data_IF_020775835308
#
_entry.id   IF_020775835308
#
_cell.length_a   1.000
_cell.length_b   1.000
_cell.length_c   1.000
_cell.angle_alpha   90.00
_cell.angle_beta   90.00
_cell.angle_gamma   90.00
#
_symmetry.space_group_name_H-M   'P 1'
#
loop_
_entity.id
_entity.type
_entity.pdbx_description
1 polymer ?
#
# COMPACT_ATOMS: atom_id res chain seq x y z
N UNK A 1 64.79 -46.32 19.11
CA UNK A 1 62.98 -46.00 18.91
C UNK A 1 62.61 -44.88 18.43
N UNK A 2 62.46 -44.35 17.90
CA UNK A 2 62.29 -43.38 16.82
C UNK A 2 60.50 -43.48 16.66
N UNK A 3 59.35 -42.10 16.83
CA UNK A 3 58.33 -42.18 15.70
C UNK A 3 57.03 -42.29 16.44
N UNK A 4 55.92 -41.19 16.53
CA UNK A 4 56.13 -39.94 15.91
C UNK A 4 54.36 -39.24 16.55
N UNK A 5 54.24 -38.11 16.55
CA UNK A 5 53.58 -37.45 17.06
C UNK A 5 52.20 -37.12 15.83
N UNK A 6 51.38 -36.94 15.76
CA UNK A 6 50.57 -36.90 14.41
C UNK A 6 49.32 -35.78 15.05
N UNK A 7 49.01 -34.51 14.92
CA UNK A 7 48.41 -33.44 14.42
C UNK A 7 47.18 -33.78 13.67
N UNK A 8 45.41 -33.39 14.05
CA UNK A 8 45.00 -33.70 12.73
C UNK A 8 44.97 -32.22 12.16
N UNK A 9 44.64 -32.19 10.97
CA UNK A 9 44.53 -30.91 10.33
C UNK A 9 42.77 -30.84 9.72
N UNK A 10 43.05 -29.64 10.84
CA UNK A 10 41.63 -28.63 10.65
C UNK A 10 41.30 -28.37 8.71
N UNK A 11 40.25 -29.36 8.08
CA UNK A 11 40.10 -28.63 6.81
C UNK A 11 39.15 -27.41 6.79
N UNK A 12 39.56 -26.35 6.52
CA UNK A 12 39.08 -24.94 6.38
C UNK A 12 38.08 -24.97 5.35
N UNK A 13 36.57 -25.34 4.77
CA UNK A 13 36.37 -24.92 3.87
C UNK A 13 35.99 -23.36 3.82
N UNK A 14 36.42 -22.84 2.67
CA UNK A 14 36.05 -21.56 2.34
C UNK A 14 34.99 -21.49 1.37
N UNK A 15 33.87 -21.16 1.67
CA UNK A 15 32.77 -20.90 1.05
C UNK A 15 33.09 -19.70 0.23
N UNK A 16 33.37 -19.59 -1.39
CA UNK A 16 33.30 -18.55 -2.21
C UNK A 16 31.98 -18.17 -2.55
N UNK A 17 31.49 -16.86 -1.62
CA UNK A 17 30.02 -16.14 -2.03
C UNK A 17 30.28 -15.78 -3.31
N UNK A 18 29.35 -16.60 -4.46
CA UNK A 18 29.28 -16.30 -5.79
C UNK A 18 28.52 -14.84 -5.76
N UNK A 19 28.68 -13.19 -6.03
CA UNK A 19 27.88 -12.67 -6.14
C UNK A 19 26.90 -12.65 -7.25
N UNK A 20 25.59 -12.55 -7.46
CA UNK A 20 24.76 -12.73 -8.26
C UNK A 20 24.57 -11.20 -8.67
N UNK A 21 24.73 -11.63 -10.13
CA UNK A 21 24.96 -10.09 -10.63
C UNK A 21 23.51 -9.38 -10.67
N UNK A 22 23.28 -8.22 -10.16
CA UNK A 22 21.85 -7.93 -9.52
C UNK A 22 21.38 -7.25 -10.91
N UNK A 23 20.21 -7.87 -11.46
CA UNK A 23 19.59 -7.97 -12.98
C UNK A 23 20.05 -6.03 -13.06
N UNK A 24 20.24 -5.55 -13.59
CA UNK A 24 19.89 -3.80 -13.81
C UNK A 24 18.88 -3.67 -14.51
N UNK A 25 17.82 -4.72 -14.70
CA UNK A 25 16.45 -3.59 -14.58
C UNK A 25 15.64 -3.76 -13.62
N UNK A 26 16.78 -3.76 -12.32
CA UNK A 26 16.02 -3.46 -10.70
C UNK A 26 16.56 -1.61 -10.80
N UNK A 27 17.56 -1.41 -11.07
CA UNK A 27 17.64 -0.29 -10.94
C UNK A 27 16.82 1.24 -12.28
N UNK A 28 16.24 0.71 -12.96
CA UNK A 28 15.63 2.07 -13.78
C UNK A 28 14.38 2.59 -13.23
N UNK A 29 13.57 1.75 -12.21
CA UNK A 29 12.37 1.62 -11.82
C UNK A 29 12.24 2.77 -10.27
N UNK A 30 12.88 3.90 -10.57
CA UNK A 30 12.98 4.89 -9.48
C UNK A 30 12.24 5.76 -9.34
N UNK A 31 11.53 5.97 -10.31
CA UNK A 31 11.28 7.72 -11.10
C UNK A 31 9.74 7.98 -11.80
N UNK A 32 8.83 7.66 -11.53
CA UNK A 32 8.00 8.71 -11.84
C UNK A 32 7.82 10.10 -11.60
N UNK A 33 8.24 10.37 -11.94
CA UNK A 33 8.15 12.15 -11.06
C UNK A 33 7.06 13.06 -11.54
N UNK A 34 6.04 12.29 -11.90
CA UNK A 34 4.55 12.54 -12.50
C UNK A 34 3.63 12.09 -11.04
N UNK A 35 4.06 10.72 -10.43
CA UNK A 35 3.50 10.10 -9.28
C UNK A 35 4.12 10.81 -7.84
N UNK A 36 5.40 12.20 -8.20
CA UNK A 36 5.61 12.81 -7.20
C UNK A 36 5.32 13.58 -6.65
N UNK A 37 4.94 14.55 -7.50
CA UNK A 37 3.60 16.03 -7.52
C UNK A 37 2.52 15.38 -6.68
N UNK A 38 2.02 14.22 -6.92
CA UNK A 38 0.14 13.44 -6.75
C UNK A 38 0.46 13.43 -5.42
N UNK A 39 1.87 12.27 -5.18
CA UNK A 39 2.06 12.43 -3.71
C UNK A 39 2.39 13.24 -2.69
N UNK A 40 3.09 14.31 -3.29
CA UNK A 40 3.12 15.63 -2.58
C UNK A 40 1.67 16.38 -1.86
N UNK A 41 1.18 16.39 -3.01
CA UNK A 41 -0.46 16.71 -3.30
C UNK A 41 -1.41 16.06 -1.52
N UNK A 42 -1.12 15.08 -2.07
CA UNK A 42 -2.04 13.64 -0.70
C UNK A 42 -1.48 14.29 -0.12
N UNK A 43 0.53 13.91 0.15
CA UNK A 43 0.85 14.38 2.06
C UNK A 43 0.30 15.37 2.03
N UNK A 44 0.37 16.36 1.61
CA UNK A 44 -0.20 18.04 2.06
C UNK A 44 -1.61 18.06 2.81
N UNK A 45 -2.60 16.99 1.98
CA UNK A 45 -4.38 16.77 2.32
C UNK A 45 -3.71 15.72 4.03
N UNK A 46 -3.32 14.75 3.69
CA UNK A 46 -2.97 14.00 4.85
C UNK A 46 -2.35 14.15 6.01
N UNK A 47 -1.17 15.22 5.68
CA UNK A 47 -0.95 16.01 7.17
C UNK A 47 -1.35 16.96 7.92
N UNK A 48 -2.52 18.19 6.79
CA UNK A 48 -3.50 18.54 7.50
C UNK A 48 -4.64 18.16 8.58
N UNK A 49 -5.37 17.08 8.15
CA UNK A 49 -6.14 16.42 8.86
C UNK A 49 -5.45 15.29 9.81
N UNK A 50 -4.35 15.00 9.58
CA UNK A 50 -3.30 13.58 10.61
C UNK A 50 -2.12 14.11 10.36
N UNK A 51 -1.94 15.42 11.70
CA UNK A 51 -0.41 15.32 11.28
C UNK A 51 0.77 14.78 11.94
N UNK A 52 0.62 13.18 12.77
CA UNK A 52 0.88 12.73 12.84
C UNK A 52 0.86 10.95 11.81
N UNK A 53 0.30 11.37 10.85
CA UNK A 53 0.38 10.26 9.48
C UNK A 53 2.13 10.29 8.66
N UNK A 54 2.07 8.87 9.04
CA UNK A 54 3.31 8.56 8.53
C UNK A 54 2.71 7.92 6.93
N UNK A 55 3.89 8.45 6.04
CA UNK A 55 3.46 8.25 4.60
C UNK A 55 4.97 7.59 4.03
N UNK A 56 4.61 6.68 3.29
CA UNK A 56 5.63 6.22 2.61
C UNK A 56 5.47 5.87 1.04
N UNK A 57 6.46 6.28 0.00
CA UNK A 57 6.14 5.44 -1.16
C UNK A 57 6.64 4.68 -1.83
N UNK A 58 6.80 3.84 -2.60
CA UNK A 58 7.46 3.33 -2.69
C UNK A 58 6.76 2.60 -4.64
N UNK A 59 7.94 2.92 -5.71
CA UNK A 59 7.59 2.83 -7.10
C UNK A 59 6.03 3.06 -7.78
N UNK A 60 5.26 2.51 -7.53
CA UNK A 60 4.00 2.95 -8.08
C UNK A 60 2.66 2.54 -6.71
N UNK A 61 3.48 2.46 -5.81
CA UNK A 61 2.72 2.90 -4.15
C UNK A 61 3.16 3.73 -3.51
N UNK A 62 1.36 4.10 -2.95
CA UNK A 62 0.98 5.68 -1.58
C UNK A 62 0.77 4.55 -0.94
N UNK A 63 1.37 5.12 0.41
CA UNK A 63 0.51 4.66 1.56
C UNK A 63 0.81 5.77 2.40
N UNK A 64 -0.47 5.35 3.14
CA UNK A 64 -0.89 6.71 4.72
C UNK A 64 -1.20 6.00 5.80
N UNK A 65 -1.01 5.80 6.37
CA UNK A 65 -1.51 5.83 8.04
C UNK A 65 -1.03 6.22 9.32
N UNK A 66 -2.41 6.57 9.67
CA UNK A 66 -2.23 7.10 11.38
C UNK A 66 -3.58 6.26 12.22
N UNK A 67 -2.68 6.11 13.10
CA UNK A 67 -3.80 5.48 14.49
C UNK A 67 -4.37 3.84 13.87
N UNK A 68 -3.69 2.54 13.60
CA UNK A 68 -4.30 1.59 13.04
C UNK A 68 -3.70 0.70 14.01
N UNK A 69 -4.87 -0.21 13.76
CA UNK A 69 -4.74 -1.63 14.58
C UNK A 69 -5.11 -2.70 13.62
N UNK A 70 -4.60 -3.84 13.75
CA UNK A 70 -5.36 -5.30 13.63
C UNK A 70 -6.34 -5.69 14.17
N UNK A 71 -7.63 -5.91 13.65
CA UNK A 71 -9.07 -6.32 14.09
C UNK A 71 -9.04 -7.90 13.65
N UNK A 72 -10.09 -8.46 14.71
CA UNK A 72 -10.66 -9.88 14.15
C UNK A 72 -11.86 -9.10 13.41
N UNK A 73 -11.90 -9.60 12.15
CA UNK A 73 -13.53 -9.03 11.66
C UNK A 73 -14.13 -10.60 10.93
N UNK A 74 -15.27 -10.92 11.29
CA UNK A 74 -16.64 -11.58 11.50
C UNK A 74 -17.49 -10.86 10.45
N UNK A 75 -17.63 -11.18 8.95
CA UNK A 75 -19.25 -10.79 8.25
C UNK A 75 -19.48 -11.62 7.86
N UNK A 76 -21.23 -12.09 7.71
CA UNK A 76 -21.61 -12.80 7.08
C UNK A 76 -21.77 -12.91 5.99
N UNK A 77 -21.74 -14.05 4.90
CA UNK A 77 -21.71 -14.61 3.91
C UNK A 77 -23.04 -13.99 3.42
N UNK A 78 -23.29 -13.95 2.10
CA UNK A 78 -24.79 -13.64 1.63
C UNK A 78 -25.45 -14.73 1.92
N UNK A 79 -25.75 -15.82 2.08
CA UNK A 79 -25.63 -17.06 2.33
C UNK A 79 -26.97 -16.72 3.88
N UNK A 80 -26.07 -15.39 4.84
CA UNK A 80 -26.58 -15.79 6.09
C UNK A 80 -25.79 -16.23 7.08
N UNK A 81 -24.53 -17.41 6.39
CA UNK A 81 -23.41 -18.21 7.57
C UNK A 81 -22.56 -17.06 7.72
N UNK A 82 -22.03 -16.96 9.25
CA UNK A 82 -20.85 -16.73 9.48
C UNK A 82 -19.52 -17.42 9.13
N UNK A 83 -18.48 -16.45 8.23
CA UNK A 83 -17.27 -16.63 8.18
C UNK A 83 -16.33 -16.59 9.73
N UNK A 84 -15.30 -17.85 9.14
CA UNK A 84 -14.38 -17.69 9.93
C UNK A 84 -13.77 -16.33 10.23
N UNK A 85 -13.38 -15.91 11.01
CA UNK A 85 -12.62 -14.68 11.66
C UNK A 85 -10.85 -15.07 10.64
N UNK A 86 -11.14 -13.37 10.15
CA UNK A 86 -9.31 -13.26 9.46
C UNK A 86 -9.12 -11.77 10.14
N UNK A 87 -8.03 -11.74 10.45
CA UNK A 87 -7.37 -10.07 10.82
C UNK A 87 -7.10 -9.33 9.82
N UNK A 88 -7.84 -8.15 9.68
CA UNK A 88 -7.50 -7.58 9.24
C UNK A 88 -7.00 -5.79 9.19
N UNK A 89 -5.93 -5.09 9.30
CA UNK A 89 -5.86 -3.89 9.37
C UNK A 89 -6.56 -2.27 9.17
N UNK A 90 -6.78 -1.82 9.93
CA UNK A 90 -8.32 -0.43 9.63
C UNK A 90 -8.04 0.54 10.69
N UNK A 91 -7.98 1.86 10.80
CA UNK A 91 -8.07 3.02 11.48
C UNK A 91 -8.37 2.17 12.56
N UNK A 92 -8.28 3.01 14.10
CA UNK A 92 -8.92 3.52 15.39
C UNK A 92 -9.72 4.95 14.80
N UNK A 93 -10.44 5.08 16.11
CA UNK A 93 -11.08 6.32 15.78
C UNK A 93 -10.06 7.30 15.73
N UNK A 94 -10.54 8.62 15.38
CA UNK A 94 -9.52 9.44 14.98
C UNK A 94 -8.39 8.92 13.60
N UNK A 95 -8.18 7.69 13.11
CA UNK A 95 -7.09 7.18 12.57
C UNK A 95 -7.42 7.45 11.25
N UNK A 96 -6.57 6.73 10.37
CA UNK A 96 -6.86 6.86 9.04
C UNK A 96 -5.87 5.58 8.39
N UNK A 97 -6.09 5.07 7.01
CA UNK A 97 -4.95 4.20 6.28
C UNK A 97 -5.74 4.20 5.41
N UNK A 98 -4.89 4.64 4.21
CA UNK A 98 -4.77 4.49 2.84
C UNK A 98 -3.97 4.05 1.97
N UNK A 99 -4.15 3.12 1.01
CA UNK A 99 -3.48 2.56 0.05
C UNK A 99 -3.53 3.25 -1.40
N UNK A 100 -2.70 3.42 -2.05
CA UNK A 100 -2.97 3.76 -3.86
C UNK A 100 -2.14 3.19 -4.21
N UNK A 101 -2.00 2.40 -5.44
CA UNK A 101 -1.26 1.93 -6.27
C UNK A 101 -2.08 2.10 -7.83
N UNK A 102 -0.86 2.93 -8.28
CA UNK A 102 -0.85 2.79 -10.21
C UNK A 102 -0.95 1.52 -11.05
N UNK A 103 -2.00 1.52 -11.83
CA UNK A 103 -2.07 0.01 -12.62
C UNK A 103 -2.33 0.43 -14.07
N UNK A 104 -1.58 -0.41 -14.88
CA UNK A 104 -2.00 0.04 -16.19
C UNK A 104 -3.48 -0.37 -17.00
N UNK A 105 -3.48 -0.10 -17.55
CA UNK A 105 -4.82 -0.24 -18.46
C UNK A 105 -6.30 0.42 -17.61
N UNK A 106 -7.63 0.21 -17.96
CA UNK A 106 -8.82 0.67 -17.02
C UNK A 106 -8.99 -0.74 -15.75
N UNK A 107 -9.76 -0.15 -15.17
CA UNK A 107 -9.73 -0.85 -13.72
C UNK A 107 -11.14 -2.20 -14.36
N UNK A 108 -10.52 -3.39 -13.93
CA UNK A 108 -11.31 -4.75 -14.56
C UNK A 108 -11.56 -5.34 -13.47
N UNK A 109 -11.66 -4.83 -12.10
CA UNK A 109 -12.15 -6.01 -11.07
C UNK A 109 -13.59 -6.03 -10.75
N UNK A 110 -14.43 -6.94 -10.08
CA UNK A 110 -15.72 -6.72 -9.40
C UNK A 110 -16.42 -5.81 -9.54
N UNK A 111 -15.71 -5.04 -8.44
CA UNK A 111 -16.27 -4.31 -7.60
C UNK A 111 -17.20 -2.68 -8.66
N UNK A 112 -18.15 -2.08 -8.45
CA UNK A 112 -18.48 -1.05 -9.30
C UNK A 112 -17.83 0.33 -8.68
N UNK A 113 -17.08 1.39 -9.16
CA UNK A 113 -16.28 2.02 -8.55
C UNK A 113 -16.99 3.30 -8.86
N UNK A 114 -16.89 4.19 -8.13
CA UNK A 114 -16.75 3.92 -6.46
C UNK A 114 -17.48 3.67 -5.57
N UNK A 115 -17.08 3.19 -5.00
CA UNK A 115 -17.98 2.13 -3.69
C UNK A 115 -17.71 2.00 -2.34
N UNK A 116 -18.20 2.01 -1.04
CA UNK A 116 -18.34 1.73 -0.05
C UNK A 116 -18.52 0.81 0.45
N UNK A 117 -17.98 -0.15 1.53
CA UNK A 117 -17.86 -0.81 1.85
C UNK A 117 -17.34 -0.56 3.60
N UNK A 118 -18.76 -0.87 4.04
CA UNK A 118 -18.56 -0.95 6.35
C UNK A 118 -18.48 -2.42 6.72
N UNK A 119 -17.25 -2.77 7.01
CA UNK A 119 -16.61 -2.84 7.26
C UNK A 119 -16.72 -3.35 9.04
N UNK A 120 -17.96 -3.09 9.52
CA UNK A 120 -18.26 -3.04 11.21
C UNK A 120 -17.47 -2.22 11.72
N UNK A 121 -16.19 -2.38 11.83
CA UNK A 121 -15.07 -1.58 12.10
C UNK A 121 -14.95 -0.04 11.91
N UNK A 122 -14.82 -0.08 10.63
CA UNK A 122 -14.27 1.18 10.31
C UNK A 122 -15.23 0.99 8.57
N UNK A 123 -15.33 2.09 7.54
CA UNK A 123 -15.49 2.10 6.30
C UNK A 123 -14.58 2.22 5.46
N UNK A 124 -14.11 0.98 4.01
CA UNK A 124 -13.69 1.50 3.16
C UNK A 124 -14.37 1.68 1.96
N UNK A 125 -13.72 2.91 1.08
CA UNK A 125 -14.04 3.71 0.20
C UNK A 125 -12.95 2.87 -0.80
N UNK A 126 -13.35 2.39 -2.08
CA UNK A 126 -12.39 2.05 -3.10
C UNK A 126 -12.94 3.29 -4.18
N UNK A 127 -11.84 3.43 -4.73
CA UNK A 127 -11.57 4.79 -6.21
C UNK A 127 -11.05 3.80 -7.69
N UNK A 128 -10.84 4.02 -8.44
CA UNK A 128 -10.61 3.75 -9.46
C UNK A 128 -10.75 4.79 -10.97
N UNK A 129 -10.17 6.01 -10.61
CA UNK A 129 -10.28 7.39 -11.64
C UNK A 129 -9.45 6.45 -12.33
N UNK A 130 -9.16 7.00 -13.84
CA UNK A 130 -8.76 6.31 -15.13
C UNK A 130 -8.27 7.06 -15.78
N UNK A 131 -7.00 7.41 -16.37
CA UNK A 131 -6.28 8.76 -16.98
C UNK A 131 -6.24 7.87 -18.94
N UNK A 132 -7.01 8.18 -19.51
CA UNK A 132 -6.88 7.54 -20.80
C UNK A 132 -5.04 7.82 -21.40
N UNK A 133 -4.97 9.32 -21.45
CA UNK A 133 -3.34 9.29 -21.67
C UNK A 133 -2.95 8.86 -20.88
N UNK A 134 -2.27 8.00 -20.17
CA UNK A 134 -1.65 6.70 -19.68
C UNK A 134 -1.82 5.61 -19.67
N UNK A 135 -2.68 5.57 -20.21
CA UNK A 135 -3.43 3.91 -20.40
C UNK A 135 -3.15 3.01 -18.76
N UNK A 136 -3.74 4.33 -17.68
CA UNK A 136 -4.00 3.78 -16.01
C UNK A 136 -4.69 4.42 -15.28
N UNK A 137 -4.99 3.25 -14.36
CA UNK A 137 -5.90 4.07 -13.45
C UNK A 137 -5.03 3.71 -12.03
N UNK A 138 -5.63 4.36 -11.07
CA UNK A 138 -5.40 4.05 -9.39
C UNK A 138 -6.41 3.36 -9.16
N UNK A 139 -5.91 2.23 -8.19
CA UNK A 139 -6.33 1.20 -7.27
C UNK A 139 -6.10 1.78 -5.87
N UNK A 140 -7.08 2.71 -5.37
CA UNK A 140 -7.75 3.36 -3.85
C UNK A 140 -8.06 2.48 -3.44
N UNK A 141 -7.45 2.35 -2.06
CA UNK A 141 -8.80 2.19 -0.69
C UNK A 141 -8.23 2.44 0.46
N UNK A 142 -9.19 3.91 0.92
CA UNK A 142 -9.21 4.59 1.95
C UNK A 142 -9.99 4.09 2.64
N UNK A 143 -9.68 3.28 4.02
CA UNK A 143 -10.03 2.67 5.32
C UNK A 143 -10.29 4.34 6.04
N UNK A 144 -11.30 4.50 7.00
CA UNK A 144 -11.86 5.73 7.44
C UNK A 144 -12.48 5.30 8.63
N UNK A 145 -12.69 5.59 9.73
CA UNK A 145 -13.64 5.52 11.34
C UNK A 145 -14.87 6.25 10.56
N UNK A 146 -16.01 6.02 11.53
CA UNK A 146 -17.37 6.78 11.29
C UNK A 146 -17.49 8.16 11.47
N UNK A 147 -16.86 8.87 12.14
CA UNK A 147 -16.49 10.03 12.71
C UNK A 147 -15.41 10.75 11.55
N UNK A 148 -14.78 10.36 10.66
CA UNK A 148 -13.67 10.87 9.62
C UNK A 148 -14.63 12.33 9.12
N UNK A 149 -13.85 13.46 8.75
CA UNK A 149 -14.08 15.15 8.73
C UNK A 149 -14.74 14.54 7.07
N UNK A 150 -16.12 14.94 7.35
CA UNK A 150 -16.15 14.92 5.69
C UNK A 150 -15.64 16.01 4.67
N UNK A 151 -15.21 17.01 5.21
CA UNK A 151 -14.44 17.95 4.28
C UNK A 151 -12.94 17.43 3.58
N UNK A 152 -12.43 16.08 4.43
CA UNK A 152 -11.51 15.88 3.93
C UNK A 152 -11.77 14.31 3.17
N UNK A 153 -12.56 13.67 3.13
CA UNK A 153 -13.23 12.42 2.40
C UNK A 153 -13.85 13.62 0.38
N UNK A 154 -14.31 14.47 0.75
CA UNK A 154 -14.70 15.11 -0.46
C UNK A 154 -13.39 15.63 -1.18
N UNK A 155 -11.98 16.42 -0.01
CA UNK A 155 -11.04 16.78 -0.53
C UNK A 155 -10.14 15.65 -1.22
N UNK A 156 -10.39 14.59 -0.57
CA UNK A 156 -9.66 13.46 -1.24
C UNK A 156 -10.35 12.70 -2.33
N UNK A 157 -11.46 12.95 -2.58
CA UNK A 157 -12.32 11.87 -3.56
C UNK A 157 -11.72 12.83 -4.75
N UNK A 158 -11.99 14.73 -4.64
CA UNK A 158 -11.81 15.34 -5.47
C UNK A 158 -10.19 15.52 -6.09
N UNK A 159 -9.12 15.11 -5.16
CA UNK A 159 -7.59 15.36 -5.62
C UNK A 159 -7.32 13.89 -6.37
N UNK A 160 -8.29 12.37 -5.66
CA UNK A 160 -7.72 11.43 -6.37
C UNK A 160 -8.35 10.92 -8.12
N UNK A 161 -9.64 11.74 -8.42
CA UNK A 161 -10.06 11.96 -9.33
C UNK A 161 -9.74 12.76 -10.24
N UNK A 162 -8.90 13.64 -9.78
CA UNK A 162 -7.87 14.58 -10.75
C UNK A 162 -6.69 14.53 -11.11
N UNK A 163 -5.99 12.92 -10.33
CA UNK A 163 -4.78 12.78 -10.35
C UNK A 163 -4.30 12.36 -11.54
N UNK A 164 -4.89 12.02 -13.02
CA UNK A 164 -4.62 12.52 -14.20
C UNK A 164 -3.73 13.66 -14.47
N UNK A 165 -3.98 14.92 -14.00
CA UNK A 165 -3.49 16.47 -13.67
C UNK A 165 -2.14 16.16 -13.34
N UNK A 166 -1.72 15.28 -12.38
CA UNK A 166 -0.79 15.48 -11.92
C UNK A 166 1.14 14.27 -12.55
N UNK A 167 -0.21 13.45 -13.27
CA UNK A 167 0.82 12.25 -13.61
C UNK A 167 0.96 12.58 -15.18
N UNK A 168 0.26 13.42 -15.77
CA UNK A 168 0.82 13.80 -16.97
C UNK A 168 1.89 14.51 -17.40
#
# INVERSE_FOLDING_TARGET
MKTKQTWPLLLTLLTILVPTPVRADDAETLQNPALKRFYTELQTLFLKHYPKATSHRLKDKIHFEHDTRVFLVHEPLMTGEWQDPWETRGPKPGGILCDITLQKGPYQRQAVVPQTFDKRYFTTLLLAPYSPKQDAHLAVHLSYPRNVPEEFLKQFVELANAFSKYVD
#
